data_IF_568001546300
#
_entry.id   IF_568001546300
#
_cell.length_a   1.000
_cell.length_b   1.000
_cell.length_c   1.000
_cell.angle_alpha   90.00
_cell.angle_beta   90.00
_cell.angle_gamma   90.00
#
_symmetry.space_group_name_H-M   'P 1'
#
loop_
_entity.id
_entity.type
_entity.pdbx_description
1 polymer ?
#
# COMPACT_ATOMS: atom_id res chain seq x y z
N UNK A 1 20.66 -35.31 4.65
CA UNK A 1 20.61 -34.04 5.17
C UNK A 1 21.72 -33.60 3.29
N UNK A 2 21.13 -33.06 2.22
CA UNK A 2 22.20 -32.75 1.59
C UNK A 2 21.63 -31.39 1.55
N UNK A 3 22.73 -30.13 1.68
CA UNK A 3 22.89 -29.35 1.79
C UNK A 3 22.25 -28.49 -0.01
N UNK A 4 21.32 -28.06 -0.14
CA UNK A 4 21.49 -27.75 -1.68
C UNK A 4 21.53 -26.16 -1.67
N UNK A 5 22.37 -25.55 -1.72
CA UNK A 5 22.84 -24.37 -1.83
C UNK A 5 22.20 -23.20 -2.76
N UNK A 6 21.77 -23.85 -3.66
CA UNK A 6 21.19 -22.82 -5.13
C UNK A 6 20.17 -24.61 -5.59
N UNK A 7 19.46 -23.66 -6.66
CA UNK A 7 18.82 -24.21 -7.28
C UNK A 7 18.69 -23.42 -8.78
N UNK A 8 18.16 -24.07 -10.16
CA UNK A 8 17.90 -23.80 -11.11
C UNK A 8 16.27 -24.02 -11.54
N UNK A 9 15.68 -22.89 -11.72
CA UNK A 9 14.04 -23.27 -12.36
C UNK A 9 14.11 -23.28 -14.08
N UNK A 10 13.52 -24.63 -14.37
CA UNK A 10 13.40 -24.71 -16.27
C UNK A 10 12.08 -24.48 -16.12
N UNK A 11 12.05 -24.15 -17.23
CA UNK A 11 10.64 -24.16 -18.28
C UNK A 11 9.99 -25.18 -18.51
N UNK A 12 9.21 -26.09 -19.51
CA UNK A 12 8.54 -26.73 -19.85
C UNK A 12 9.57 -27.52 -21.02
N UNK A 13 10.13 -26.93 -21.78
CA UNK A 13 11.27 -26.73 -23.08
C UNK A 13 12.51 -26.85 -22.53
N UNK A 14 12.82 -26.72 -21.06
CA UNK A 14 14.12 -26.91 -20.67
C UNK A 14 15.12 -25.72 -19.97
N UNK A 15 14.26 -24.88 -21.14
CA UNK A 15 15.25 -23.40 -20.75
C UNK A 15 14.98 -23.02 -19.47
N UNK A 16 16.07 -22.20 -19.09
CA UNK A 16 16.47 -21.68 -17.98
C UNK A 16 14.93 -20.50 -17.77
N UNK A 17 14.75 -20.68 -16.68
CA UNK A 17 13.89 -19.26 -15.85
C UNK A 17 14.94 -18.42 -14.90
N UNK A 18 15.06 -16.77 -14.96
CA UNK A 18 15.83 -16.85 -14.56
C UNK A 18 15.22 -15.83 -13.02
N UNK A 19 15.49 -16.25 -11.98
CA UNK A 19 14.98 -15.82 -10.55
C UNK A 19 15.94 -15.28 -9.65
N UNK A 20 14.72 -14.24 -9.23
CA UNK A 20 15.14 -13.32 -7.74
C UNK A 20 15.13 -14.15 -6.46
N UNK A 21 15.77 -14.21 -5.39
CA UNK A 21 15.99 -14.54 -4.32
C UNK A 21 14.89 -13.59 -3.43
N UNK A 22 14.09 -13.58 -3.22
CA UNK A 22 13.19 -12.34 -1.93
C UNK A 22 13.52 -12.77 -0.47
N UNK A 23 13.36 -13.62 -0.23
CA UNK A 23 13.96 -14.43 1.29
C UNK A 23 14.46 -15.68 1.10
N UNK A 24 14.68 -16.00 1.89
CA UNK A 24 15.44 -17.97 2.57
C UNK A 24 14.87 -17.96 4.08
N UNK A 25 14.20 -18.92 4.31
CA UNK A 25 14.20 -19.19 5.99
C UNK A 25 14.67 -20.38 5.82
N UNK A 26 15.93 -20.61 6.90
CA UNK A 26 16.04 -21.76 6.89
C UNK A 26 15.47 -22.89 8.14
N UNK A 27 15.89 -24.17 7.96
CA UNK A 27 15.30 -25.00 9.27
C UNK A 27 13.51 -24.88 10.15
N UNK A 28 13.21 -24.88 9.05
CA UNK A 28 11.76 -24.05 8.97
C UNK A 28 11.12 -25.73 9.15
N UNK A 29 10.69 -26.09 10.64
CA UNK A 29 10.11 -27.43 10.80
C UNK A 29 8.74 -27.00 10.44
N UNK A 30 8.05 -28.34 9.63
CA UNK A 30 6.52 -28.42 9.07
C UNK A 30 6.31 -30.22 9.59
N UNK A 31 4.82 -30.27 10.03
CA UNK A 31 4.34 -31.36 10.37
C UNK A 31 3.74 -31.94 8.90
N UNK A 32 4.52 -33.05 8.52
CA UNK A 32 4.06 -33.22 6.73
C UNK A 32 2.89 -34.54 7.42
N UNK A 33 2.66 -35.24 8.24
CA UNK A 33 1.58 -36.20 8.33
C UNK A 33 1.38 -36.19 10.03
N UNK A 34 0.74 -36.66 10.47
CA UNK A 34 0.82 -37.03 12.26
C UNK A 34 1.83 -36.52 13.10
N UNK A 35 2.59 -37.55 13.40
CA UNK A 35 3.72 -37.42 13.97
C UNK A 35 5.23 -37.51 13.46
N UNK A 36 4.93 -37.03 12.21
CA UNK A 36 6.61 -36.70 10.96
C UNK A 36 6.47 -35.18 10.83
N UNK A 37 7.80 -34.67 11.38
CA UNK A 37 8.39 -33.62 11.37
C UNK A 37 9.25 -33.30 10.68
N UNK A 38 8.93 -32.88 9.77
CA UNK A 38 10.48 -32.74 8.78
C UNK A 38 10.73 -31.14 8.64
N UNK A 39 12.61 -30.98 8.46
CA UNK A 39 12.86 -30.10 8.37
C UNK A 39 13.50 -29.07 6.93
N UNK A 40 12.79 -28.02 6.42
CA UNK A 40 12.87 -27.40 5.31
C UNK A 40 13.68 -25.83 5.20
N UNK A 41 14.67 -25.44 4.10
CA UNK A 41 14.59 -24.45 3.80
C UNK A 41 13.24 -23.83 2.71
N UNK A 42 12.99 -22.91 3.28
CA UNK A 42 11.90 -22.20 2.28
C UNK A 42 11.99 -20.88 1.90
N UNK A 43 12.74 -21.11 0.17
CA UNK A 43 12.83 -20.11 -0.49
C UNK A 43 11.60 -19.50 -0.98
N UNK A 44 11.42 -18.24 -0.88
CA UNK A 44 10.51 -17.25 -1.64
C UNK A 44 11.46 -16.96 -3.04
N UNK A 45 11.14 -16.50 -4.20
CA UNK A 45 11.90 -16.32 -5.25
C UNK A 45 10.68 -15.49 -5.84
N UNK A 46 11.20 -14.18 -7.22
CA UNK A 46 10.54 -13.55 -7.96
C UNK A 46 10.95 -14.04 -9.35
N UNK A 47 10.16 -14.39 -10.35
CA UNK A 47 10.73 -14.64 -11.28
C UNK A 47 9.50 -14.51 -12.70
N UNK A 48 9.49 -14.45 -14.00
CA UNK A 48 8.60 -14.23 -14.79
C UNK A 48 8.31 -15.75 -15.80
N UNK A 49 6.95 -15.76 -15.88
CA UNK A 49 6.80 -16.76 -16.98
C UNK A 49 5.17 -16.93 -17.64
N UNK A 50 5.34 -16.86 -18.74
CA UNK A 50 3.99 -16.99 -19.72
C UNK A 50 3.15 -17.84 -18.93
N UNK A 51 1.98 -17.62 -18.20
CA UNK A 51 0.98 -18.49 -17.97
C UNK A 51 -0.18 -18.64 -19.77
N UNK A 52 -0.52 -19.91 -19.82
CA UNK A 52 -1.56 -20.23 -19.88
C UNK A 52 -3.37 -19.69 -20.06
N UNK A 53 -3.84 -18.94 -20.57
CA UNK A 53 -5.28 -18.84 -20.49
C UNK A 53 -5.98 -20.33 -20.19
N UNK A 54 -6.61 -19.79 -19.14
CA UNK A 54 -7.16 -21.11 -18.42
C UNK A 54 -6.63 -22.55 -18.54
N UNK A 55 -5.27 -22.45 -18.24
CA UNK A 55 -4.25 -24.15 -18.12
C UNK A 55 -3.45 -23.68 -16.52
N UNK A 56 -2.11 -24.46 -17.41
CA UNK A 56 -0.83 -24.14 -16.08
C UNK A 56 0.13 -24.55 -16.96
N UNK A 57 0.94 -24.08 -15.92
CA UNK A 57 2.54 -24.01 -16.50
C UNK A 57 3.20 -24.53 -15.50
N UNK A 58 4.24 -25.85 -16.16
CA UNK A 58 5.01 -26.76 -15.34
C UNK A 58 6.27 -25.90 -15.14
N UNK A 59 7.22 -25.88 -14.29
CA UNK A 59 8.34 -25.52 -13.80
C UNK A 59 9.16 -26.59 -13.03
N UNK A 60 10.05 -27.21 -13.76
CA UNK A 60 10.52 -27.90 -12.78
C UNK A 60 11.99 -27.11 -11.85
N UNK A 61 12.06 -27.45 -10.87
CA UNK A 61 13.14 -27.71 -9.70
C UNK A 61 14.54 -28.10 -9.81
N UNK A 62 15.92 -27.84 -10.32
CA UNK A 62 16.73 -28.56 -9.91
C UNK A 62 17.76 -27.97 -9.49
N UNK A 63 18.52 -29.12 -8.24
CA UNK A 63 19.43 -28.49 -7.45
C UNK A 63 20.76 -28.83 -8.40
N UNK A 64 21.26 -26.88 -7.89
CA UNK A 64 22.85 -26.72 -8.69
C UNK A 64 23.74 -26.18 -7.69
N UNK A 65 24.88 -26.67 -7.97
CA UNK A 65 26.28 -26.41 -7.05
C UNK A 65 26.58 -24.82 -7.73
N UNK A 66 26.03 -24.09 -8.57
CA UNK A 66 26.43 -22.84 -8.84
C UNK A 66 25.37 -21.46 -8.01
N UNK A 67 25.80 -21.00 -7.58
CA UNK A 67 25.17 -19.86 -6.63
C UNK A 67 24.23 -19.07 -7.95
N UNK A 68 22.27 -18.60 -8.08
CA UNK A 68 22.44 -17.95 -8.63
C UNK A 68 22.45 -16.03 -8.06
N UNK A 69 23.49 -15.70 -9.00
CA UNK A 69 23.54 -14.22 -8.48
C UNK A 69 23.11 -13.24 -9.61
N UNK A 70 22.62 -11.89 -9.27
CA UNK A 70 22.26 -11.32 -9.68
C UNK A 70 22.77 -9.92 -9.61
N UNK A 71 23.84 -9.46 -10.30
CA UNK A 71 24.13 -7.99 -10.00
C UNK A 71 23.23 -6.98 -10.69
N UNK A 72 22.39 -7.49 -11.45
CA UNK A 72 21.32 -5.90 -12.20
C UNK A 72 20.60 -5.73 -10.95
N UNK A 73 20.46 -4.24 -11.05
CA UNK A 73 19.06 -3.65 -10.07
C UNK A 73 18.55 -2.61 -10.96
N UNK A 74 17.08 -2.80 -10.31
CA UNK A 74 16.05 -1.06 -11.13
C UNK A 74 16.31 -0.20 -9.97
N UNK A 75 17.30 0.08 -9.20
CA UNK A 75 17.66 1.07 -8.84
C UNK A 75 18.63 1.92 -9.54
N UNK A 76 18.40 3.40 -9.61
CA UNK A 76 18.92 4.48 -10.10
C UNK A 76 20.02 5.02 -9.63
N UNK A 77 19.15 5.57 -8.00
CA UNK A 77 19.92 6.12 -7.06
C UNK A 77 19.52 5.49 -5.62
N UNK A 78 20.19 5.85 -4.78
CA UNK A 78 19.69 5.80 -3.26
C UNK A 78 18.07 6.16 -3.22
N UNK A 79 17.20 6.63 -3.45
CA UNK A 79 16.17 7.14 -3.73
C UNK A 79 15.74 6.91 -4.98
N UNK A 80 15.69 6.59 -5.99
CA UNK A 80 15.00 6.27 -7.36
C UNK A 80 15.16 4.53 -7.76
N UNK A 81 14.23 4.45 -8.34
CA UNK A 81 14.06 2.94 -9.45
C UNK A 81 13.43 3.16 -10.65
N UNK A 82 13.67 2.38 -11.35
CA UNK A 82 12.85 2.04 -12.76
C UNK A 82 12.89 0.69 -13.07
N UNK A 83 11.63 0.27 -13.70
CA UNK A 83 11.95 -0.72 -14.36
C UNK A 83 11.47 -0.45 -16.20
N UNK A 84 11.66 0.51 -16.30
CA UNK A 84 11.75 1.24 -17.76
C UNK A 84 10.14 1.56 -17.97
N UNK A 85 9.16 1.03 -17.48
CA UNK A 85 7.90 1.55 -17.75
C UNK A 85 7.64 2.34 -16.52
N UNK A 86 7.63 2.50 -15.31
CA UNK A 86 7.60 3.51 -13.91
C UNK A 86 8.97 3.75 -13.70
N UNK A 87 9.07 5.21 -13.21
CA UNK A 87 10.24 5.44 -12.21
C UNK A 87 9.24 5.93 -10.83
N UNK A 88 10.21 5.66 -10.30
CA UNK A 88 10.30 6.22 -8.77
C UNK A 88 10.97 7.27 -7.98
N UNK A 89 10.67 8.35 -7.27
CA UNK A 89 11.63 8.99 -7.20
C UNK A 89 11.43 9.27 -5.72
N UNK A 90 12.05 8.95 -4.53
CA UNK A 90 11.48 9.31 -2.82
C UNK A 90 11.93 10.53 -2.63
N UNK A 91 11.27 11.22 -1.77
CA UNK A 91 11.77 12.54 -1.16
C UNK A 91 12.14 12.46 0.59
N UNK A 92 12.91 13.15 1.03
CA UNK A 92 13.11 13.08 2.20
C UNK A 92 11.88 12.76 3.62
N UNK A 93 11.24 13.63 2.85
CA UNK A 93 10.08 13.40 4.05
C UNK A 93 9.29 12.37 4.10
N UNK A 94 9.25 11.10 3.25
CA UNK A 94 8.47 10.02 3.25
C UNK A 94 7.49 10.05 2.33
N UNK A 95 7.31 10.97 1.55
CA UNK A 95 6.73 11.05 -0.09
C UNK A 95 7.50 10.47 -0.99
N UNK A 96 6.55 10.07 -1.89
CA UNK A 96 7.45 9.82 -3.73
C UNK A 96 6.52 10.21 -4.73
N UNK A 97 7.31 10.36 -5.73
CA UNK A 97 6.62 10.97 -7.14
C UNK A 97 6.66 9.27 -7.96
N UNK A 98 5.96 8.89 -8.61
CA UNK A 98 5.62 8.06 -9.60
C UNK A 98 5.60 8.76 -11.14
N UNK A 99 6.07 8.13 -12.10
CA UNK A 99 6.43 8.65 -13.45
C UNK A 99 6.15 7.73 -14.54
N UNK A 100 5.09 7.65 -15.05
CA UNK A 100 4.89 6.55 -16.55
C UNK A 100 5.86 6.99 -17.15
N UNK A 101 6.69 6.03 -17.53
CA UNK A 101 7.59 6.96 -18.75
C UNK A 101 7.06 6.42 -20.18
N UNK A 102 5.79 6.30 -20.21
CA UNK A 102 5.04 5.51 -21.56
C UNK A 102 4.40 7.10 -22.10
N UNK A 103 3.82 7.42 -21.21
CA UNK A 103 2.65 8.75 -20.98
C UNK A 103 3.61 9.96 -21.04
N UNK A 104 4.49 9.40 -20.05
CA UNK A 104 5.07 11.19 -19.43
C UNK A 104 4.77 11.40 -18.40
N UNK A 105 3.42 11.08 -17.78
CA UNK A 105 2.68 11.37 -17.21
C UNK A 105 3.48 11.52 -15.84
N UNK A 106 3.53 12.18 -14.58
CA UNK A 106 3.73 12.00 -12.73
C UNK A 106 2.42 12.42 -12.15
N UNK A 107 2.57 11.56 -11.50
CA UNK A 107 1.58 11.40 -10.07
C UNK A 107 2.60 11.55 -8.64
N UNK A 108 2.68 12.99 -7.96
CA UNK A 108 3.30 13.68 -7.05
C UNK A 108 2.73 13.65 -5.82
N UNK A 109 4.15 13.09 -4.94
CA UNK A 109 3.40 12.88 -3.03
C UNK A 109 2.68 11.97 -3.22
N UNK A 110 2.84 10.46 -3.47
CA UNK A 110 2.25 9.34 -3.00
C UNK A 110 2.82 9.61 -1.18
N UNK A 111 1.79 8.54 -0.67
CA UNK A 111 1.90 8.19 0.82
C UNK A 111 1.70 9.40 1.55
N UNK A 112 1.19 9.99 1.17
CA UNK A 112 0.92 11.32 1.89
C UNK A 112 -0.23 10.84 2.87
N UNK A 113 -0.47 10.89 4.10
CA UNK A 113 -1.50 10.69 4.92
C UNK A 113 -2.11 11.87 5.85
N UNK A 114 -3.23 11.95 6.16
CA UNK A 114 -4.13 13.09 6.82
C UNK A 114 -4.86 12.63 7.68
N UNK A 115 -4.71 13.15 9.23
CA UNK A 115 -5.28 12.76 9.92
C UNK A 115 -6.48 13.76 10.31
N UNK A 116 -7.60 13.45 10.48
CA UNK A 116 -8.81 14.29 10.88
C UNK A 116 -9.38 13.35 12.38
N UNK A 117 -9.84 14.90 13.20
CA UNK A 117 -10.68 14.00 13.92
C UNK A 117 -11.65 13.48 14.26
N UNK A 118 -12.14 12.33 15.44
CA UNK A 118 -13.45 11.75 14.80
C UNK A 118 -14.57 11.85 15.74
N UNK A 119 -15.75 12.20 15.92
CA UNK A 119 -16.51 12.22 17.40
C UNK A 119 -17.24 11.39 16.70
N UNK A 120 -17.71 10.53 16.00
CA UNK A 120 -18.33 9.55 15.63
C UNK A 120 -18.29 8.15 16.29
N UNK A 121 -19.51 7.50 16.16
CA UNK A 121 -18.97 6.12 17.18
C UNK A 121 -18.73 4.55 15.60
N UNK A 122 -18.49 3.64 16.08
CA UNK A 122 -18.69 2.92 14.99
C UNK A 122 -18.93 2.28 13.90
N UNK A 123 -20.33 3.68 14.14
CA UNK A 123 -21.11 3.24 12.95
C UNK A 123 -21.42 4.66 11.92
N UNK A 124 -21.12 5.49 12.47
CA UNK A 124 -21.52 6.98 11.99
C UNK A 124 -19.97 7.99 12.51
N UNK A 125 -19.16 8.21 10.73
CA UNK A 125 -18.57 9.10 10.95
C UNK A 125 -19.08 10.20 11.26
N UNK A 126 -18.29 11.53 11.94
CA UNK A 126 -19.24 12.61 12.52
C UNK A 126 -17.71 13.44 13.14
N UNK A 127 -17.61 14.16 11.64
CA UNK A 127 -16.52 15.68 11.95
C UNK A 127 -16.79 16.65 13.08
N UNK A 128 -15.93 17.30 13.68
CA UNK A 128 -16.28 18.34 14.82
C UNK A 128 -16.81 19.22 13.75
N UNK A 129 -17.34 20.34 14.13
CA UNK A 129 -17.36 21.80 13.71
C UNK A 129 -16.15 22.14 13.80
N UNK A 130 -15.73 22.78 12.82
CA UNK A 130 -14.09 24.05 12.38
C UNK A 130 -13.43 22.25 12.08
N UNK A 131 -13.43 21.35 12.09
CA UNK A 131 -12.71 20.44 11.74
C UNK A 131 -11.44 20.63 10.80
N UNK A 132 -10.82 20.36 11.17
CA UNK A 132 -9.26 21.13 10.23
C UNK A 132 -8.11 19.89 10.15
N UNK A 133 -7.41 19.05 9.06
CA UNK A 133 -6.38 18.35 9.35
C UNK A 133 -5.31 18.67 9.60
N UNK A 134 -4.78 17.73 10.79
CA UNK A 134 -3.62 17.65 11.97
C UNK A 134 -2.49 17.61 11.36
N UNK A 135 -1.66 18.91 11.35
CA UNK A 135 -0.66 19.37 11.12
C UNK A 135 0.53 18.36 12.15
N UNK A 136 0.40 17.16 11.45
CA UNK A 136 1.71 16.33 12.44
C UNK A 136 3.40 16.44 11.99
N UNK A 137 3.76 16.80 12.90
CA UNK A 137 5.37 16.60 12.33
C UNK A 137 5.87 15.30 12.68
N UNK A 138 6.36 14.70 11.59
CA UNK A 138 7.18 13.67 11.09
C UNK A 138 8.37 13.28 11.09
N UNK A 139 8.59 12.46 11.77
CA UNK A 139 10.30 11.49 11.18
C UNK A 139 9.79 11.11 10.13
N UNK A 140 10.93 11.02 9.14
CA UNK A 140 10.87 9.73 8.12
C UNK A 140 12.13 9.06 7.62
N UNK A 141 12.30 7.51 7.55
CA UNK A 141 12.96 6.90 6.78
C UNK A 141 12.98 5.97 5.90
N UNK A 142 13.94 6.17 4.82
CA UNK A 142 14.04 5.59 3.56
C UNK A 142 15.25 4.25 3.69
N UNK A 143 14.60 2.92 3.22
CA UNK A 143 15.70 1.92 3.27
C UNK A 143 14.90 0.67 1.86
N UNK A 144 16.15 0.66 1.53
CA UNK A 144 15.66 -1.03 0.48
C UNK A 144 15.96 -1.65 1.22
N UNK A 145 14.92 -2.66 1.21
CA UNK A 145 14.96 -3.95 1.82
C UNK A 145 14.67 -4.70 1.05
N UNK A 146 14.60 -4.75 -0.07
CA UNK A 146 14.96 -6.02 -1.27
C UNK A 146 15.24 -4.92 -2.85
N UNK A 147 16.61 -5.54 -3.57
CA UNK A 147 17.25 -5.40 -4.62
C UNK A 147 17.38 -6.10 -5.60
N UNK A 148 17.11 -6.08 -6.82
CA UNK A 148 17.47 -7.01 -8.10
C UNK A 148 16.86 -6.34 -9.31
N UNK A 149 16.91 -7.69 -10.54
CA UNK A 149 16.33 -7.48 -11.47
C UNK A 149 14.80 -7.58 -12.07
N UNK A 150 14.22 -8.41 -10.61
CA UNK A 150 12.85 -8.71 -10.96
C UNK A 150 11.66 -8.38 -10.16
N UNK A 151 12.34 -8.07 -8.66
CA UNK A 151 11.65 -7.36 -7.89
C UNK A 151 12.69 -5.95 -6.73
N UNK A 152 12.60 -4.88 -6.71
CA UNK A 152 12.84 -3.87 -6.09
C UNK A 152 12.10 -3.45 -5.13
N UNK A 153 12.23 -3.37 -3.57
CA UNK A 153 11.37 -2.92 -2.79
C UNK A 153 12.02 -2.22 -1.37
N UNK A 154 11.46 -0.98 -1.43
CA UNK A 154 11.54 0.29 -0.49
C UNK A 154 10.24 0.12 0.57
N UNK A 155 11.26 0.44 2.09
CA UNK A 155 10.52 0.65 3.18
C UNK A 155 10.44 2.22 3.66
N UNK A 156 9.68 2.65 3.69
CA UNK A 156 9.42 4.35 4.41
C UNK A 156 8.92 4.00 5.32
N UNK A 157 9.58 4.28 6.06
CA UNK A 157 8.92 4.39 7.74
C UNK A 157 8.92 5.99 8.47
N UNK A 158 7.73 6.30 8.74
CA UNK A 158 6.71 8.06 8.98
C UNK A 158 6.53 7.97 10.19
N UNK A 159 6.82 8.92 11.48
CA UNK A 159 6.20 8.94 12.59
C UNK A 159 5.84 10.00 12.56
N UNK A 160 4.13 9.81 13.45
CA UNK A 160 3.30 11.39 13.84
C UNK A 160 3.26 11.20 14.83
N UNK A 161 3.53 12.70 15.61
CA UNK A 161 2.97 12.93 17.49
C UNK A 161 2.07 13.52 16.56
N UNK A 162 0.81 13.29 17.73
CA UNK A 162 -0.55 13.57 17.65
C UNK A 162 -0.78 13.75 19.20
N UNK A 163 -1.99 14.48 19.31
CA UNK A 163 -2.81 14.66 20.51
C UNK A 163 -3.09 12.76 20.70
N UNK A 164 -3.29 12.34 21.94
CA UNK A 164 -3.60 11.24 22.35
C UNK A 164 -4.57 10.91 22.32
N UNK A 165 -5.95 11.83 22.47
CA UNK A 165 -7.16 11.43 22.12
C UNK A 165 -7.94 13.16 22.26
N UNK A 166 -8.93 13.03 21.99
CA UNK A 166 -10.24 14.34 21.92
C UNK A 166 -10.62 14.20 23.60
N UNK A 167 -10.77 15.11 23.96
CA UNK A 167 -11.85 15.69 25.33
C UNK A 167 -12.99 16.23 25.06
N UNK A 168 -14.01 15.98 25.63
CA UNK A 168 -15.26 16.19 25.73
C UNK A 168 -15.56 16.72 26.89
N UNK A 169 -16.18 18.49 26.37
CA UNK A 169 -16.16 19.14 27.70
C UNK A 169 -18.07 19.53 27.96
N UNK A 170 -18.75 18.84 28.65
CA UNK A 170 -19.61 18.81 28.83
C UNK A 170 -20.60 17.09 29.23
N UNK A 171 -21.86 17.27 30.01
CA UNK A 171 -22.02 15.78 29.92
C UNK A 171 -22.88 14.73 28.75
N UNK A 172 -22.48 14.10 28.38
CA UNK A 172 -23.21 12.84 27.75
C UNK A 172 -25.17 13.43 27.82
N UNK A 173 -25.09 14.49 26.41
CA UNK A 173 -27.06 14.22 26.59
C UNK A 173 -27.14 15.50 26.16
N UNK A 174 -26.31 16.86 26.62
CA UNK A 174 -26.78 18.05 26.54
C UNK A 174 -25.74 18.86 26.07
N UNK A 175 -25.71 19.48 24.53
CA UNK A 175 -25.14 19.79 23.89
C UNK A 175 -23.64 20.17 24.28
N UNK A 176 -23.01 19.31 22.99
CA UNK A 176 -21.10 19.39 23.00
C UNK A 176 -20.77 20.87 23.16
N UNK A 177 -20.63 21.34 24.25
CA UNK A 177 -20.23 22.59 24.91
C UNK A 177 -18.84 22.74 24.00
N UNK A 178 -17.91 21.76 23.96
CA UNK A 178 -16.61 21.62 23.44
C UNK A 178 -15.83 20.67 23.47
N UNK A 179 -14.86 20.59 22.27
CA UNK A 179 -13.86 19.47 21.99
C UNK A 179 -12.41 20.04 22.08
N UNK A 180 -11.64 19.71 23.09
CA UNK A 180 -10.39 19.77 23.35
C UNK A 180 -9.64 18.23 23.00
N UNK A 181 -8.38 19.10 22.35
CA UNK A 181 -6.77 17.94 22.38
C UNK A 181 -6.47 17.45 24.05
N UNK A 182 -6.41 16.24 23.77
CA UNK A 182 -5.64 15.61 24.52
C UNK A 182 -4.21 16.39 24.98
N UNK A 183 -3.88 16.83 26.13
CA UNK A 183 -2.31 17.55 26.46
C UNK A 183 -1.29 16.58 26.29
N UNK A 184 -1.71 15.31 26.66
CA UNK A 184 -0.83 14.17 26.25
C UNK A 184 -0.64 13.86 24.79
N UNK A 185 0.30 13.13 24.12
CA UNK A 185 0.73 12.72 22.74
C UNK A 185 1.07 11.37 23.06
N UNK A 186 0.61 10.94 21.40
CA UNK A 186 0.43 9.67 20.75
C UNK A 186 1.39 9.81 19.87
N UNK A 187 2.32 8.88 19.45
CA UNK A 187 2.69 8.18 17.92
C UNK A 187 1.93 7.28 17.47
N UNK A 188 1.72 7.99 15.97
CA UNK A 188 1.38 6.75 15.16
C UNK A 188 2.71 6.51 14.39
N UNK A 189 3.28 4.99 14.07
CA UNK A 189 3.93 4.95 13.33
C UNK A 189 3.45 3.87 11.80
N UNK A 190 3.94 4.73 10.91
CA UNK A 190 3.48 4.24 9.66
C UNK A 190 4.23 3.39 8.72
N UNK A 191 4.86 2.46 8.76
CA UNK A 191 5.55 1.37 8.01
C UNK A 191 4.76 1.36 6.73
N UNK A 192 5.35 1.92 5.33
CA UNK A 192 4.98 1.47 3.75
C UNK A 192 6.13 0.92 2.87
N UNK A 193 6.05 -0.27 2.58
CA UNK A 193 6.67 -1.03 1.48
C UNK A 193 6.62 -0.61 0.06
N UNK A 194 7.29 0.01 -0.78
CA UNK A 194 6.65 0.13 -1.88
C UNK A 194 7.36 -0.88 -2.87
N UNK A 195 6.76 -1.52 -3.35
CA UNK A 195 7.40 -2.54 -4.41
C UNK A 195 6.88 -2.36 -5.75
N UNK A 196 8.42 -2.68 -6.82
CA UNK A 196 8.54 -2.45 -7.89
C UNK A 196 8.75 -3.60 -8.73
N UNK A 197 8.07 -4.14 -9.83
CA UNK A 197 8.09 -5.34 -10.23
C UNK A 197 8.57 -5.32 -11.46
N UNK A 198 9.40 -6.15 -12.40
CA UNK A 198 10.16 -5.69 -13.39
C UNK A 198 8.99 -5.63 -14.35
N UNK A 199 9.09 -4.65 -15.56
CA UNK A 199 7.91 -4.97 -16.72
C UNK A 199 6.41 -4.73 -16.10
N UNK A 200 6.14 -3.95 -14.62
CA UNK A 200 5.02 -4.21 -14.62
C UNK A 200 4.72 -2.42 -14.56
N UNK A 201 3.42 -2.33 -14.92
CA UNK A 201 3.03 -1.15 -15.22
C UNK A 201 1.88 -0.75 -13.78
N UNK A 202 1.83 -1.28 -12.63
CA UNK A 202 1.45 -1.75 -11.46
C UNK A 202 2.64 -1.34 -10.26
N UNK A 203 2.25 -0.96 -9.22
CA UNK A 203 3.04 -0.54 -8.17
C UNK A 203 2.21 -1.19 -7.03
N UNK A 204 3.44 -1.95 -6.41
CA UNK A 204 2.83 -2.85 -4.92
C UNK A 204 3.09 -2.03 -4.19
N UNK A 205 1.87 -1.54 -2.99
CA UNK A 205 1.93 -0.69 -1.56
C UNK A 205 1.08 -1.66 -0.72
N UNK A 206 2.33 -1.51 0.45
CA UNK A 206 2.15 -2.23 1.90
C UNK A 206 2.21 -1.83 3.08
N UNK A 207 0.80 -1.22 3.78
CA UNK A 207 0.80 -0.45 4.82
C UNK A 207 0.82 -1.60 6.10
N UNK A 208 2.15 -0.69 6.87
CA UNK A 208 2.16 -1.65 8.71
C UNK A 208 1.49 -0.23 9.54
N UNK A 209 0.85 -0.34 10.04
CA UNK A 209 0.43 1.06 11.01
C UNK A 209 -0.04 0.27 12.47
N UNK A 210 0.58 1.10 13.60
CA UNK A 210 1.05 1.08 14.74
C UNK A 210 0.77 2.37 15.23
N UNK A 211 -1.06 1.80 16.13
CA UNK A 211 -2.02 3.61 16.11
C UNK A 211 -2.15 3.40 17.30
N UNK A 212 -1.39 4.22 18.18
CA UNK A 212 -1.36 4.38 19.70
C UNK A 212 -2.57 6.21 19.84
N UNK A 213 -3.34 6.30 18.92
CA UNK A 213 -3.84 7.43 19.03
C UNK A 213 -5.30 7.01 18.83
N UNK A 214 -6.45 7.60 20.08
CA UNK A 214 -7.80 7.79 19.52
C UNK A 214 -8.49 9.11 18.97
N UNK A 215 -9.72 9.05 18.27
CA UNK A 215 -10.61 9.48 18.16
C UNK A 215 -10.00 10.23 17.11
N UNK A 216 -9.51 9.67 16.32
CA UNK A 216 -9.01 10.42 14.45
C UNK A 216 -9.14 9.13 13.68
N UNK A 217 -8.97 10.05 12.54
CA UNK A 217 -9.23 9.05 11.50
C UNK A 217 -7.96 9.29 10.23
N UNK A 218 -7.54 8.09 9.94
CA UNK A 218 -6.63 8.11 9.12
C UNK A 218 -6.85 8.16 7.31
N UNK A 219 -6.37 8.76 6.54
CA UNK A 219 -6.82 8.64 5.16
C UNK A 219 -5.15 8.28 4.86
N UNK A 220 -5.22 8.15 3.65
CA UNK A 220 -3.80 7.84 2.57
C UNK A 220 -4.94 8.92 1.76
N UNK A 221 -3.99 9.59 1.39
CA UNK A 221 -3.96 10.12 0.23
C UNK A 221 -3.42 10.07 -1.19
N UNK A 222 -4.05 9.68 -2.28
CA UNK A 222 -3.79 9.42 -3.77
C UNK A 222 -4.13 10.38 -4.97
N UNK A 223 -3.12 11.57 -4.80
CA UNK A 223 -3.00 12.92 -5.48
C UNK A 223 -3.13 12.77 -6.92
N UNK A 224 -3.66 12.06 -7.58
CA UNK A 224 -3.90 11.77 -8.96
C UNK A 224 -3.64 12.72 -9.58
N UNK A 225 -3.96 14.15 -9.29
CA UNK A 225 -3.93 14.91 -10.05
C UNK A 225 -4.96 15.08 -11.66
N UNK A 226 -5.52 14.24 -11.17
CA UNK A 226 -6.81 13.83 -12.88
C UNK A 226 -8.44 15.05 -12.14
N UNK A 227 -8.64 15.92 -12.83
CA UNK A 227 -10.25 16.51 -12.37
C UNK A 227 -11.10 15.34 -12.54
N UNK A 228 -12.47 16.03 -11.97
CA UNK A 228 -13.32 14.72 -12.45
C UNK A 228 -13.58 14.10 -11.45
N UNK A 229 -14.93 12.80 -11.89
CA UNK A 229 -15.60 12.33 -10.64
C UNK A 229 -14.75 10.69 -10.55
N UNK A 230 -14.93 10.23 -10.02
CA UNK A 230 -14.20 8.97 -9.52
C UNK A 230 -14.72 8.04 -10.01
N UNK A 231 -13.99 6.79 -10.57
CA UNK A 231 -14.77 5.53 -10.45
C UNK A 231 -14.75 4.83 -9.60
N UNK A 232 -15.50 3.89 -8.95
CA UNK A 232 -15.48 2.72 -8.05
C UNK A 232 -16.09 1.84 -8.30
N UNK A 233 -15.62 0.60 -7.71
CA UNK A 233 -15.41 -0.80 -7.63
C UNK A 233 -16.88 -1.18 -6.51
N UNK A 234 -17.99 -1.75 -6.62
CA UNK A 234 -18.63 -2.44 -5.87
C UNK A 234 -18.92 -4.04 -6.73
N UNK A 235 -19.85 -4.64 -5.66
CA UNK A 235 -19.82 -5.87 -5.73
C UNK A 235 -21.02 -5.68 -6.95
N UNK A 236 -20.02 -6.37 -8.38
CA UNK A 236 -21.14 -6.78 -9.74
C UNK A 236 -21.06 -5.13 -10.22
N UNK A 237 -20.39 -4.21 -9.80
CA UNK A 237 -20.67 -3.03 -10.77
C UNK A 237 -19.46 -1.66 -10.61
N UNK A 238 -19.49 -1.06 -11.24
CA UNK A 238 -18.44 0.11 -11.67
C UNK A 238 -19.13 1.00 -11.29
N UNK A 239 -19.18 1.95 -10.67
CA UNK A 239 -20.18 3.40 -9.97
C UNK A 239 -19.12 4.29 -10.56
N UNK A 240 -20.02 5.43 -10.99
CA UNK A 240 -19.36 6.45 -11.63
C UNK A 240 -19.75 7.45 -10.20
N UNK A 241 -18.71 8.13 -9.63
CA UNK A 241 -19.04 8.95 -8.15
C UNK A 241 -18.92 10.19 -8.60
N UNK A 242 -19.63 11.26 -8.34
CA UNK A 242 -19.49 12.81 -8.41
C UNK A 242 -18.17 12.89 -7.11
N UNK A 243 -17.09 13.69 -7.06
CA UNK A 243 -16.58 14.63 -6.53
C UNK A 243 -17.44 15.03 -5.30
N UNK A 244 -17.31 14.97 -4.20
CA UNK A 244 -18.04 16.31 -3.26
C UNK A 244 -19.26 15.41 -3.10
N UNK A 245 -20.20 16.59 -1.91
CA UNK A 245 -21.46 15.78 -1.18
C UNK A 245 -22.36 15.93 -2.29
N UNK A 246 -22.93 15.07 -2.67
CA UNK A 246 -24.19 15.47 -3.64
C UNK A 246 -25.76 15.40 -2.58
N UNK A 247 -25.73 16.88 -2.20
CA UNK A 247 -26.90 17.26 -1.53
C UNK A 247 -28.02 17.01 -1.95
N UNK A 248 -28.11 15.74 -1.78
CA UNK A 248 -30.03 15.33 -1.67
C UNK A 248 -31.00 16.76 -1.09
N UNK A 249 -31.72 16.87 -1.86
CA UNK A 249 -33.30 17.70 -1.74
C UNK A 249 -33.85 18.20 -0.22
N UNK A 250 -32.67 18.98 0.85
CA UNK A 250 -33.02 18.75 1.96
C UNK A 250 -34.45 18.90 1.59
N UNK A 251 -35.55 18.78 1.61
CA UNK A 251 -36.78 19.09 1.43
C UNK A 251 -37.30 18.23 1.73
N UNK A 252 -37.46 16.50 1.49
CA UNK A 252 -38.11 15.70 1.22
C UNK A 252 -37.73 14.93 3.19
N UNK A 253 -37.90 15.50 4.03
CA UNK A 253 -37.80 14.83 5.38
C UNK A 253 -36.65 13.60 5.79
N UNK A 254 -35.45 13.37 5.22
CA UNK A 254 -34.43 12.60 5.09
C UNK A 254 -34.12 13.52 6.18
N UNK A 255 -33.49 12.29 6.88
CA UNK A 255 -32.75 12.63 8.64
C UNK A 255 -31.11 12.63 8.06
N UNK A 256 -30.64 11.85 7.13
CA UNK A 256 -29.61 11.39 7.06
C UNK A 256 -28.88 12.33 6.13
N UNK A 257 -27.86 12.96 6.53
CA UNK A 257 -26.71 13.95 5.26
C UNK A 257 -26.19 12.94 4.73
N UNK A 258 -26.01 13.01 3.47
CA UNK A 258 -25.27 12.22 1.74
C UNK A 258 -23.32 12.58 2.60
N UNK A 259 -23.07 11.61 3.18
CA UNK A 259 -21.73 11.37 3.40
C UNK A 259 -20.75 11.41 2.55
N UNK A 260 -19.61 12.20 2.16
CA UNK A 260 -18.56 12.83 1.74
C UNK A 260 -18.03 11.11 1.58
N UNK A 261 -17.65 10.08 2.32
CA UNK A 261 -17.19 9.24 2.10
C UNK A 261 -18.08 8.32 1.01
N UNK A 262 -17.68 7.02 0.65
CA UNK A 262 -18.13 6.29 -0.13
C UNK A 262 -17.73 4.86 -0.11
N UNK A 263 -18.27 3.78 0.55
CA UNK A 263 -17.90 2.47 0.14
C UNK A 263 -17.17 2.13 -1.10
N UNK A 264 -16.29 1.50 -1.26
CA UNK A 264 -15.81 0.78 -2.32
C UNK A 264 -15.20 -0.44 -1.76
N UNK A 265 -15.83 -1.43 -3.03
CA UNK A 265 -14.93 -2.98 -3.19
C UNK A 265 -14.19 -2.86 -4.32
N UNK A 266 -12.55 -2.93 -4.25
CA UNK A 266 -11.34 -3.50 -4.50
C UNK A 266 -10.90 -2.46 -5.70
N UNK A 267 -11.70 -1.34 -5.73
CA UNK A 267 -11.27 -0.54 -6.93
C UNK A 267 -12.35 0.78 -6.98
N UNK A 268 -10.68 1.42 -6.69
CA UNK A 268 -10.79 3.20 -6.47
C UNK A 268 -9.87 3.28 -8.38
N UNK A 269 -10.30 4.96 -9.15
CA UNK A 269 -9.92 5.18 -9.81
C UNK A 269 -10.18 6.87 -10.16
N UNK A 270 -9.53 7.45 -11.47
CA UNK A 270 -10.14 8.32 -12.02
C UNK A 270 -9.28 8.42 -13.39
N UNK A 271 -10.00 8.81 -14.58
CA UNK A 271 -10.11 8.86 -15.54
C UNK A 271 -10.23 10.09 -16.41
N UNK A 272 -9.33 10.47 -17.37
CA UNK A 272 -9.51 11.35 -18.48
C UNK A 272 -9.14 10.70 -20.08
N UNK A 273 -9.42 11.67 -20.83
CA UNK A 273 -9.25 11.29 -22.46
C UNK A 273 -7.58 10.81 -22.54
N UNK A 274 -6.90 10.98 -21.76
CA UNK A 274 -5.64 10.13 -22.17
C UNK A 274 -5.22 9.39 -20.96
N UNK A 275 -6.15 8.29 -20.24
CA UNK A 275 -6.17 7.85 -19.43
C UNK A 275 -6.41 7.80 -18.11
N UNK A 276 -6.06 6.80 -17.09
CA UNK A 276 -6.90 6.62 -15.66
C UNK A 276 -6.18 6.29 -14.86
N UNK A 277 -5.89 6.54 -13.48
CA UNK A 277 -5.35 5.18 -12.52
C UNK A 277 -6.46 5.04 -11.44
#
# INVERSE_FOLDING_TARGET
>A
YEFVNSFQLRNEAGALVPYQIVSIRRNQMRQFQWNVFRRYDVYRVAFRTKLRAAGWTTLRLEPSPDFVRSYRTMRTSQRSATNGILRLDFHPEGTFDVTDLRSGRSFRNWNEFRFDREIGDGWNHVEPIGNAALLCSSESSLRVTLDGPERTTFEITRRYRLPASLRYEGGLGENYVGIRESEEFAEVAIRTMVTLDRDSDQLGLHFAIENHAEDFRLQLIAPTGIPGNCFAGQNFAILNRKAGRELGDATEGGFEREFIEKNISGLIGKRDASGGV
#
